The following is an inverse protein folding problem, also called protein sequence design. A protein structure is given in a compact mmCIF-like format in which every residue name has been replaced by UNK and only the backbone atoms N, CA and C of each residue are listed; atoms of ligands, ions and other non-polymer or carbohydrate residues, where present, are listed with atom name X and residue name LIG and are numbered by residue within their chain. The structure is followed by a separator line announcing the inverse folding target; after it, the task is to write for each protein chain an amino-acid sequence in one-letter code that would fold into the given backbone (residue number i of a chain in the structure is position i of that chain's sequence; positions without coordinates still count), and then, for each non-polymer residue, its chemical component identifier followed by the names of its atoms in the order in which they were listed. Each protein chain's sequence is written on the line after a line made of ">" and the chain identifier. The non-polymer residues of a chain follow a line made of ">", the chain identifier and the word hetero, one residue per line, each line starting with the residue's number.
data_IF_209661566409
#
_entry.id   IF_209661566409
#
_cell.length_a   1.000
_cell.length_b   1.000
_cell.length_c   1.000
_cell.angle_alpha   90.00
_cell.angle_beta   90.00
_cell.angle_gamma   90.00
#
_symmetry.space_group_name_H-M   'P 1'
#
loop_
_entity.id
_entity.type
_entity.pdbx_description
1 polymer ?
#
# COMPACT_ATOMS: atom_id res chain seq x y z
N UNK A 1 1.06 0.89 12.43
CA UNK A 1 0.15 0.97 11.37
C UNK A 1 -0.91 -0.17 11.45
N UNK A 2 0.02 -1.64 11.94
CA UNK A 2 -1.37 -2.49 11.73
C UNK A 2 -2.36 -2.49 12.42
N UNK A 3 -2.56 -1.39 14.06
CA UNK A 3 -3.57 -1.23 14.57
C UNK A 3 -4.51 0.06 14.08
N UNK A 4 -4.19 0.93 13.17
CA UNK A 4 -4.70 1.64 12.48
C UNK A 4 -5.85 1.09 11.06
N UNK A 5 -7.14 1.79 11.38
CA UNK A 5 -7.95 1.21 10.42
C UNK A 5 -7.25 1.51 9.26
N UNK A 6 -7.96 0.45 8.20
CA UNK A 6 -7.91 1.25 6.85
C UNK A 6 -8.78 2.14 6.26
N UNK A 7 -9.84 3.13 6.86
CA UNK A 7 -10.45 4.54 6.94
C UNK A 7 -9.46 5.23 6.97
N UNK A 8 -8.87 5.42 8.36
CA UNK A 8 -7.90 5.96 8.97
C UNK A 8 -6.64 6.54 7.65
N UNK A 9 -5.78 5.32 7.23
CA UNK A 9 -5.00 4.77 6.50
C UNK A 9 -5.57 5.98 5.29
N UNK A 10 -7.01 5.73 4.40
CA UNK A 10 -7.23 6.31 3.31
C UNK A 10 -7.43 7.70 3.80
N UNK A 11 -7.65 8.26 4.55
CA UNK A 11 -7.48 9.69 5.10
C UNK A 11 -6.05 10.33 5.28
N UNK A 12 -5.23 9.44 6.16
CA UNK A 12 -4.07 9.76 5.44
C UNK A 12 -3.39 10.02 4.31
N UNK A 13 -3.78 8.51 3.61
CA UNK A 13 -3.45 8.90 2.27
C UNK A 13 -3.74 10.01 1.41
N UNK A 14 -5.14 10.47 1.47
CA UNK A 14 -5.42 11.87 0.82
C UNK A 14 -4.87 13.01 1.44
N UNK A 15 -4.64 13.29 2.63
CA UNK A 15 -4.12 14.36 3.28
C UNK A 15 -2.29 14.55 2.29
N UNK A 16 -2.01 13.16 2.36
CA UNK A 16 -0.16 13.56 1.71
C UNK A 16 -0.65 13.64 -0.11
N UNK A 17 -1.74 12.87 -0.41
CA UNK A 17 -1.85 13.56 -2.02
C UNK A 17 -2.25 14.89 -2.21
N UNK A 18 -3.17 15.67 -1.47
CA UNK A 18 -3.16 17.01 -1.53
C UNK A 18 -1.95 17.89 -1.13
N UNK A 19 -1.73 17.66 0.26
CA UNK A 19 -0.34 18.21 0.28
C UNK A 19 1.21 18.27 0.24
N UNK A 20 1.35 16.99 -0.24
CA UNK A 20 2.69 16.68 -0.65
C UNK A 20 2.89 15.68 -1.98
N UNK A 21 2.18 15.82 -3.00
CA UNK A 21 2.12 14.25 -3.84
C UNK A 21 3.28 13.64 -4.23
N UNK A 22 4.52 14.38 -3.91
CA UNK A 22 6.29 14.17 -4.10
C UNK A 22 6.20 12.55 -3.32
N UNK A 23 5.74 12.87 -2.20
CA UNK A 23 5.66 11.82 -1.22
C UNK A 23 4.62 10.63 -1.53
N UNK A 24 3.31 11.31 -1.73
CA UNK A 24 2.67 9.91 -2.25
C UNK A 24 3.37 9.23 -3.82
N UNK A 25 4.23 9.70 -4.35
CA UNK A 25 5.17 8.48 -4.93
C UNK A 25 5.96 7.58 -4.28
N UNK A 26 6.19 7.68 -3.17
CA UNK A 26 6.98 6.88 -2.38
C UNK A 26 6.42 6.33 -1.93
N UNK A 27 5.58 6.27 -1.09
CA UNK A 27 4.97 5.17 -0.27
C UNK A 27 3.86 4.34 -1.26
N UNK A 28 3.81 2.66 -1.14
CA UNK A 28 3.26 1.65 -1.42
C UNK A 28 3.29 1.36 -3.13
N UNK A 29 4.47 2.08 -3.43
CA UNK A 29 4.94 1.99 -4.90
C UNK A 29 5.98 1.21 -5.27
N UNK A 30 6.06 0.58 -4.61
CA UNK A 30 7.88 -0.23 -4.54
C UNK A 30 7.44 -1.85 -5.20
N UNK A 31 8.88 -2.42 -5.29
CA UNK A 31 8.75 -3.42 -5.63
C UNK A 31 9.63 -4.71 -4.89
N UNK A 32 9.31 -4.55 -3.03
CA UNK A 32 10.25 -4.86 -2.21
C UNK A 32 9.25 -6.24 -1.47
N UNK A 33 7.87 -6.29 -1.71
CA UNK A 33 7.00 -7.03 -0.74
C UNK A 33 6.37 -8.02 -2.28
N UNK A 34 7.05 -7.75 -3.17
CA UNK A 34 6.15 -8.69 -4.25
C UNK A 34 6.13 -9.82 -4.11
N UNK A 35 4.52 -10.73 -3.64
CA UNK A 35 3.78 -11.86 -3.19
C UNK A 35 4.02 -12.98 -4.19
N UNK A 36 3.72 -12.56 -5.12
CA UNK A 36 3.62 -13.55 -6.57
C UNK A 36 4.78 -13.25 -7.42
N UNK A 37 5.86 -13.63 -7.45
CA UNK A 37 6.99 -13.39 -8.01
C UNK A 37 6.94 -13.43 -9.63
N UNK A 38 7.37 -11.71 -10.16
CA UNK A 38 6.93 -11.73 -11.70
C UNK A 38 5.62 -10.63 -11.58
N UNK A 39 4.99 -10.97 -10.69
CA UNK A 39 3.53 -10.50 -11.04
C UNK A 39 2.99 -8.88 -10.22
N UNK A 40 1.95 -8.78 -10.32
CA UNK A 40 1.13 -7.89 -9.36
C UNK A 40 1.78 -6.13 -9.80
N UNK A 41 1.02 -5.35 -11.16
CA UNK A 41 0.93 -4.51 -11.74
C UNK A 41 -0.09 -3.54 -11.39
N UNK A 42 -1.10 -4.16 -10.84
CA UNK A 42 -2.35 -3.20 -10.58
C UNK A 42 -3.22 -3.27 -9.26
N UNK A 43 -3.25 -2.42 -8.83
CA UNK A 43 -3.95 -2.56 -7.38
C UNK A 43 -5.63 -2.86 -7.86
N UNK A 44 -6.18 -3.82 -6.80
CA UNK A 44 -7.17 -4.65 -6.60
C UNK A 44 -7.61 -4.83 -5.18
N UNK A 45 -9.43 -4.77 -5.05
CA UNK A 45 -9.67 -4.82 -3.94
C UNK A 45 -9.88 -6.58 -3.64
N UNK A 46 -9.71 -7.56 -5.21
CA UNK A 46 -9.70 -8.69 -5.04
C UNK A 46 -9.14 -9.03 -5.69
N UNK A 47 -7.88 -9.80 -5.97
CA UNK A 47 -6.74 -9.91 -6.78
C UNK A 47 -6.97 -11.73 -6.97
N UNK A 48 -7.90 -12.62 -6.45
CA UNK A 48 -8.09 -13.66 -6.82
C UNK A 48 -7.13 -14.42 -7.80
N UNK A 49 -7.63 -14.71 -8.98
CA UNK A 49 -7.13 -15.68 -9.60
C UNK A 49 -6.03 -14.68 -10.95
N UNK A 50 -6.39 -13.11 -11.05
CA UNK A 50 -5.20 -12.48 -11.98
C UNK A 50 -4.43 -12.34 -11.59
N UNK A 51 -3.05 -12.84 -11.70
CA UNK A 51 -1.82 -12.38 -11.25
C UNK A 51 -1.50 -11.04 -11.31
N UNK A 52 -1.81 -10.35 -12.21
CA UNK A 52 -1.51 -8.84 -12.42
C UNK A 52 -2.19 -7.82 -11.54
N UNK A 53 -2.79 -8.43 -10.99
CA UNK A 53 -3.42 -7.89 -9.48
C UNK A 53 -2.83 -7.84 -8.23
N UNK A 54 -2.82 -7.30 -7.54
CA UNK A 54 -2.34 -6.99 -6.08
C UNK A 54 -3.01 -6.55 -5.11
N UNK A 55 -3.24 -6.14 -3.92
CA UNK A 55 -3.90 -5.35 -2.58
C UNK A 55 -2.35 -5.39 -1.90
N UNK A 56 -1.24 -5.69 -2.59
CA UNK A 56 -0.05 -5.69 -1.35
C UNK A 56 0.68 -4.23 -1.79
N UNK A 57 0.55 -3.46 -0.50
CA UNK A 57 1.47 -2.20 -0.63
C UNK A 57 3.52 -2.46 -0.94
N UNK A 58 3.73 -1.93 -1.90
CA UNK A 58 5.17 -1.77 -2.55
C UNK A 58 5.08 -3.07 -2.81
N UNK A 59 4.47 -4.35 -3.44
CA UNK A 59 4.19 -5.38 -3.82
C UNK A 59 3.60 -5.35 -5.31
N UNK A 60 4.22 -4.59 -6.50
CA UNK A 60 4.37 -4.85 -7.64
C UNK A 60 5.56 -5.06 -7.90
N UNK A 61 5.62 -5.72 -9.74
CA UNK A 61 6.79 -6.21 -10.12
C UNK A 61 7.75 -5.56 -10.01
N UNK A 62 7.51 -4.48 -10.96
CA UNK A 62 8.16 -3.13 -11.03
C UNK A 62 7.82 -2.05 -10.43
N UNK A 63 8.67 -1.08 -9.82
CA UNK A 63 8.42 0.56 -9.84
C UNK A 63 7.03 0.74 -10.59
N UNK A 64 6.13 1.49 -10.15
CA UNK A 64 5.03 2.03 -11.06
C UNK A 64 4.97 3.28 -10.84
N UNK A 65 4.24 3.73 -11.66
CA UNK A 65 3.31 5.23 -11.64
C UNK A 65 2.04 5.58 -10.65
N UNK A 66 2.06 4.05 -9.86
CA UNK A 66 1.24 3.91 -9.07
C UNK A 66 1.36 5.15 -7.75
N UNK A 67 0.70 5.58 -6.90
CA UNK A 67 0.48 6.53 -6.04
C UNK A 67 -0.06 6.04 -4.76
N UNK A 68 0.42 6.00 -3.21
CA UNK A 68 0.20 5.96 -2.10
C UNK A 68 -1.57 6.05 -1.98
N UNK A 69 -1.92 6.90 -2.47
CA UNK A 69 -3.62 7.13 -2.94
C UNK A 69 -4.01 6.35 -3.54
N UNK A 70 -3.35 5.56 -4.90
CA UNK A 70 -3.99 4.93 -5.76
C UNK A 70 -4.22 3.17 -4.90
N UNK A 71 -2.86 2.99 -4.50
CA UNK A 71 -3.33 2.27 -3.44
C UNK A 71 -4.01 2.35 -2.34
N UNK A 72 -4.25 3.14 -1.69
CA UNK A 72 -5.15 3.34 0.03
C UNK A 72 -6.54 3.56 -1.11
N UNK A 73 -6.94 3.97 -2.22
CA UNK A 73 -8.44 3.65 -2.42
C UNK A 73 -8.19 2.15 -3.64
N UNK A 74 -7.56 1.83 -4.16
CA UNK A 74 -7.21 0.80 -5.13
C UNK A 74 -7.64 -0.83 -4.33
N UNK A 75 -7.27 -0.81 -3.19
CA UNK A 75 -7.46 -2.18 -2.23
C UNK A 75 -8.71 -1.90 -1.73
N UNK A 76 -9.02 -1.14 -1.37
CA UNK A 76 -10.70 -1.40 -1.01
C UNK A 76 -10.12 -1.07 1.03
N UNK A 77 -9.20 -0.11 1.14
CA UNK A 77 -9.12 0.20 2.86
C UNK A 77 -9.98 0.89 2.96
N UNK A 78 -11.00 1.26 2.85
CA UNK A 78 -12.60 2.03 3.07
C UNK A 78 -13.35 1.10 3.05
N UNK A 79 -12.90 -0.15 2.51
CA UNK A 79 -14.30 -1.00 2.78
C UNK A 79 -13.74 -2.17 4.15
N UNK A 80 -12.62 -1.66 4.79
CA UNK A 80 -12.30 -2.96 5.90
C UNK A 80 -11.31 -3.86 5.16
N UNK A 81 -10.95 -3.39 3.84
CA UNK A 81 -10.28 -4.93 3.20
C UNK A 81 -9.00 -4.81 3.14
N UNK A 82 -8.10 -5.73 2.58
CA UNK A 82 -6.79 -5.61 2.82
C UNK A 82 -5.63 -5.17 3.49
N UNK A 83 -6.09 -5.09 4.58
CA UNK A 83 -5.29 -4.30 5.53
C UNK A 83 -5.46 -5.10 7.11
N UNK A 84 -4.85 -5.15 8.05
CA UNK A 84 -3.03 -4.87 7.64
C UNK A 84 -2.29 -5.73 7.07
N UNK A 85 -2.63 -7.03 6.44
CA UNK A 85 -2.11 -8.16 5.59
C UNK A 85 -2.92 -7.68 4.19
N UNK A 86 -1.97 -8.28 3.80
CA UNK A 86 -2.31 -7.81 1.59
C UNK A 86 -1.97 -9.29 1.10
N UNK A 87 -2.51 -9.14 -0.38
CA UNK A 87 -2.72 -10.02 -0.73
C UNK A 87 -2.29 -10.09 -2.61
N UNK A 88 -1.47 -11.13 -3.16
CA UNK A 88 -1.80 -10.81 -4.83
C UNK A 88 -2.70 -12.19 -5.58
N UNK A 89 -3.04 -11.83 -6.72
CA UNK A 89 -3.58 -12.81 -7.70
C UNK A 89 -2.42 -13.97 -7.64
N UNK A 90 -3.45 -15.26 -8.23
CA UNK A 90 -2.63 -16.13 -8.53
C UNK A 90 -2.90 -17.27 -9.21
N UNK A 91 -2.52 -17.73 -10.49
CA UNK A 91 -3.61 -18.43 -11.70
C UNK A 91 -4.33 -19.30 -11.29
N UNK A 92 -3.84 -20.20 -10.33
CA UNK A 92 -4.36 -21.33 -9.46
C UNK A 92 -4.19 -21.26 -8.14
N UNK A 93 -5.32 -21.90 -7.32
CA UNK A 93 -5.52 -22.04 -5.82
C UNK A 93 -5.84 -20.84 -5.07
N UNK A 94 -5.76 -19.57 -5.76
CA UNK A 94 -7.08 -18.76 -5.27
C UNK A 94 -5.82 -17.44 -4.71
N UNK A 95 -5.61 -16.39 -4.65
CA UNK A 95 -4.76 -15.38 -4.20
C UNK A 95 -3.54 -15.84 -2.75
N UNK A 96 -2.64 -15.33 -3.03
CA UNK A 96 -1.60 -15.51 -2.41
C UNK A 96 -1.86 -14.39 -1.18
N UNK A 97 -2.00 -14.76 -0.12
CA UNK A 97 -1.65 -13.90 1.34
C UNK A 97 -0.96 -13.72 1.68
N UNK A 98 -0.37 -12.64 1.78
CA UNK A 98 0.81 -12.09 2.71
C UNK A 98 0.92 -12.51 4.17
N UNK A 99 2.01 -12.51 4.29
CA UNK A 99 2.77 -12.82 5.89
C UNK A 99 1.76 -12.00 6.83
N UNK A 100 1.41 -11.59 8.08
CA UNK A 100 0.53 -11.42 9.07
C UNK A 100 1.09 -9.44 8.91
N UNK A 101 0.19 -8.70 8.38
CA UNK A 101 0.77 -7.53 8.71
C UNK A 101 1.78 -6.38 7.57
N UNK A 102 1.64 -7.74 6.69
CA UNK A 102 2.62 -7.56 5.40
C UNK A 102 2.10 -6.12 4.88
N UNK A 103 1.09 -5.96 4.36
CA UNK A 103 0.95 -4.18 4.26
C UNK A 103 1.48 -3.03 5.21
N UNK A 104 0.99 -3.36 6.06
CA UNK A 104 1.41 -2.34 7.57
C UNK A 104 3.02 -2.21 7.63
N UNK A 105 3.81 -3.15 7.71
CA UNK A 105 5.47 -3.85 7.52
C UNK A 105 5.55 -2.68 5.89
N UNK A 106 5.02 -3.33 5.13
CA UNK A 106 5.66 -2.45 3.82
C UNK A 106 5.46 -1.02 3.80
N UNK A 107 4.13 -0.73 4.30
CA UNK A 107 4.10 1.19 4.38
C UNK A 107 5.20 1.74 5.30
N UNK A 108 4.98 1.01 6.56
CA UNK A 108 6.28 1.14 7.65
C UNK A 108 7.58 1.66 6.88
N UNK A 109 7.82 0.57 6.29
CA UNK A 109 9.27 0.68 5.73
C UNK A 109 9.69 1.83 4.54
N UNK A 110 8.48 1.98 3.59
CA UNK A 110 8.52 2.85 3.00
C UNK A 110 8.64 4.39 3.50
N UNK A 111 7.78 4.74 5.06
CA UNK A 111 7.62 5.97 5.55
C UNK A 111 9.38 6.20 6.18
N UNK A 112 10.03 4.84 6.80
CA UNK A 112 11.45 5.00 7.34
C UNK A 112 12.50 5.34 6.09
N UNK A 113 11.93 4.98 5.06
CA UNK A 113 13.21 5.17 3.75
C UNK A 113 12.99 6.68 3.08
N UNK A 114 12.15 7.46 3.63
CA UNK A 114 11.85 9.01 3.21
C UNK A 114 12.86 9.68 3.79
N UNK A 115 13.66 10.98 3.15
CA UNK A 115 14.19 11.74 3.44
C UNK A 115 13.48 12.43 5.09
N UNK A 116 14.56 13.03 5.40
CA UNK A 116 14.50 13.57 6.90
C UNK A 116 13.57 14.85 7.25
N UNK A 117 13.26 15.47 6.45
CA UNK A 117 12.23 16.91 5.84
C UNK A 117 10.96 16.10 5.59
N UNK A 118 10.89 14.67 5.01
CA UNK A 118 9.87 14.09 4.53
C UNK A 118 9.20 13.37 5.52
N UNK A 119 9.84 12.62 6.17
CA UNK A 119 9.35 12.32 7.28
C UNK A 119 8.57 13.02 8.51
N UNK A 120 9.08 13.95 8.57
CA UNK A 120 8.87 15.14 9.63
C UNK A 120 7.00 15.54 8.92
N UNK A 121 7.17 15.50 7.76
CA UNK A 121 6.08 16.49 7.31
C UNK A 121 5.02 14.97 7.47
N UNK A 122 5.52 13.85 7.06
CA UNK A 122 4.80 12.60 7.20
C UNK A 122 4.33 12.53 8.72
N UNK A 123 5.06 12.65 10.15
CA UNK A 123 4.85 12.04 11.42
C UNK A 123 3.76 13.05 11.50
N UNK A 124 3.47 14.47 11.15
CA UNK A 124 2.82 15.80 11.55
C UNK A 124 1.37 15.55 10.43
N UNK A 125 1.53 14.82 9.13
CA UNK A 125 0.41 14.41 8.33
C UNK A 125 -0.59 13.50 9.36
N UNK A 126 0.49 12.57 9.83
CA UNK A 126 -0.33 11.27 10.71
C UNK A 126 -0.91 11.76 11.78
N UNK A 127 -0.25 12.26 13.07
CA UNK A 127 -0.94 12.97 13.79
C UNK A 127 -2.14 13.85 13.58
N UNK A 128 -2.62 14.47 12.45
CA UNK A 128 -3.26 14.82 12.18
C UNK A 128 -4.94 13.99 12.02
N UNK A 129 -4.36 12.79 11.54
CA UNK A 129 -5.24 12.10 10.64
C UNK A 129 -5.46 10.98 10.83
N UNK A 130 -5.17 10.37 11.78
CA UNK A 130 -5.26 8.83 12.49
C UNK A 130 -4.80 9.26 14.47
#
# INVERSE_FOLDING_TARGET
>A
LAKTSGKDIVQFANAVKISYPKIDEQVCNKNHTVLNTGKGTTFNPDPKTTEDNTAQCSGLNTKGTNKFSDFAEGVGLKDNKNWPTGQAGKSSGGPVVGASNSNANAMARDLVDLNRDEKTIVAGLLAKTI
#
